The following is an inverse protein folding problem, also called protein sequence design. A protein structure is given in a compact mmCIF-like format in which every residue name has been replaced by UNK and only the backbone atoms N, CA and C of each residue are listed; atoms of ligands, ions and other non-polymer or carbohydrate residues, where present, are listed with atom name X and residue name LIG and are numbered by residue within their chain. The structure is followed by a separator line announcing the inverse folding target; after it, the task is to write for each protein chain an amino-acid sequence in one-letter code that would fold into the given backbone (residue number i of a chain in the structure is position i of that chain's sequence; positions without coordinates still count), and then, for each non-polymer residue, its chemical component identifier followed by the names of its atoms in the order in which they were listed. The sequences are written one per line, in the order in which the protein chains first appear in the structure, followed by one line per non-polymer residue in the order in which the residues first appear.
data_IF_756742786524
#
_entry.id   IF_756742786524
#
_cell.length_a   1.000
_cell.length_b   1.000
_cell.length_c   1.000
_cell.angle_alpha   90.00
_cell.angle_beta   90.00
_cell.angle_gamma   90.00
#
_symmetry.space_group_name_H-M   'P 1'
#
loop_
_entity.id
_entity.type
_entity.pdbx_description
1 polymer ?
#
# COMPACT_ATOMS: atom_id res chain seq x y z
N UNK A 1 11.52 -32.51 -11.60
CA UNK A 1 11.02 -31.06 -11.59
C UNK A 1 9.50 -31.00 -12.03
N UNK A 2 9.74 -31.58 -13.66
CA UNK A 2 8.83 -30.70 -14.64
C UNK A 2 7.16 -31.02 -14.00
N UNK A 3 7.13 -31.69 -13.11
CA UNK A 3 5.13 -32.46 -13.04
C UNK A 3 5.17 -31.83 -11.84
N UNK A 4 6.49 -31.49 -10.97
CA UNK A 4 6.35 -30.36 -9.86
C UNK A 4 5.60 -29.37 -9.85
N UNK A 5 6.44 -28.66 -11.34
CA UNK A 5 6.02 -27.44 -11.60
C UNK A 5 4.89 -27.13 -12.02
N UNK A 6 4.65 -27.97 -12.78
CA UNK A 6 2.84 -28.33 -13.85
C UNK A 6 1.90 -28.38 -11.81
N UNK A 7 2.33 -29.19 -11.19
CA UNK A 7 1.31 -29.24 -9.56
C UNK A 7 1.23 -28.21 -8.89
N UNK A 8 2.45 -27.42 -9.62
CA UNK A 8 2.51 -25.62 -8.66
C UNK A 8 1.37 -24.87 -9.20
N UNK A 9 1.55 -25.24 -10.63
CA UNK A 9 1.36 -24.19 -11.26
C UNK A 9 -0.32 -24.53 -11.59
N UNK A 10 -0.82 -25.17 -11.40
CA UNK A 10 -2.18 -25.89 -11.61
C UNK A 10 -2.90 -25.61 -10.12
N UNK A 11 -2.37 -25.28 -8.69
CA UNK A 11 -2.57 -25.32 -7.76
C UNK A 11 -3.02 -26.38 -6.88
N UNK A 12 -2.73 -27.68 -7.89
CA UNK A 12 -3.03 -29.21 -7.03
C UNK A 12 -2.12 -29.42 -5.69
N UNK A 13 -1.35 -29.19 -5.45
CA UNK A 13 -0.13 -29.21 -4.10
C UNK A 13 0.65 -27.99 -3.64
N UNK A 14 1.06 -28.25 -2.84
CA UNK A 14 2.62 -27.46 -2.28
C UNK A 14 3.13 -27.70 -1.96
N UNK A 15 4.60 -27.63 -2.85
CA UNK A 15 5.72 -28.32 -2.05
C UNK A 15 6.63 -27.79 -0.73
N UNK A 16 6.64 -28.73 0.16
CA UNK A 16 7.31 -28.82 1.38
C UNK A 16 8.92 -29.15 1.50
N UNK A 17 9.45 -28.12 2.07
CA UNK A 17 11.16 -28.42 2.25
C UNK A 17 11.25 -27.77 3.62
N UNK A 18 12.55 -28.91 3.77
CA UNK A 18 12.79 -28.92 5.49
C UNK A 18 14.36 -27.91 5.65
N UNK A 19 14.51 -26.78 6.31
CA UNK A 19 15.65 -26.47 6.62
C UNK A 19 15.70 -26.13 8.07
N UNK A 20 17.28 -25.53 7.88
CA UNK A 20 17.66 -24.92 9.69
C UNK A 20 18.61 -23.79 9.13
N UNK A 21 17.45 -21.97 8.93
CA UNK A 21 18.07 -20.83 8.91
C UNK A 21 19.20 -20.73 9.62
N UNK A 22 19.18 -20.30 11.20
CA UNK A 22 20.40 -20.47 12.11
C UNK A 22 21.31 -21.02 11.61
N UNK A 23 21.34 -22.30 11.11
CA UNK A 23 22.48 -23.63 10.79
C UNK A 23 22.89 -23.24 9.37
N UNK A 24 22.30 -22.07 8.60
CA UNK A 24 22.82 -22.06 7.29
C UNK A 24 22.52 -23.31 6.17
N UNK A 25 21.30 -24.36 6.90
CA UNK A 25 21.10 -25.68 6.17
C UNK A 25 19.75 -25.41 5.51
N UNK A 26 20.00 -26.17 3.69
CA UNK A 26 18.45 -26.27 3.44
C UNK A 26 18.26 -24.75 2.55
N UNK A 27 19.05 -24.03 2.57
CA UNK A 27 18.77 -22.52 2.43
C UNK A 27 18.69 -22.60 1.08
N UNK A 28 20.02 -22.68 -0.12
CA UNK A 28 19.81 -23.15 -1.21
C UNK A 28 19.21 -23.47 -1.70
N UNK A 29 18.45 -25.48 -1.92
CA UNK A 29 17.66 -25.66 -2.30
C UNK A 29 16.50 -25.12 -1.90
N UNK A 30 16.15 -24.81 -1.24
CA UNK A 30 14.98 -23.85 -0.85
C UNK A 30 14.91 -22.62 -2.15
N UNK A 31 15.85 -21.65 -2.22
CA UNK A 31 16.15 -20.81 -3.28
C UNK A 31 15.84 -21.54 -4.46
N UNK A 32 16.76 -22.62 -5.02
CA UNK A 32 16.48 -23.44 -6.32
C UNK A 32 14.88 -23.98 -6.21
N UNK A 33 14.72 -24.15 -5.18
CA UNK A 33 12.81 -24.71 -5.84
C UNK A 33 11.98 -23.58 -5.91
N UNK A 34 12.69 -22.68 -5.24
CA UNK A 34 11.65 -21.18 -5.29
C UNK A 34 11.56 -20.87 -7.09
N UNK A 35 12.84 -20.93 -7.54
CA UNK A 35 12.75 -20.52 -9.41
C UNK A 35 12.57 -21.65 -9.98
N UNK A 36 12.99 -23.20 -9.67
CA UNK A 36 12.19 -24.16 -10.37
C UNK A 36 10.80 -24.16 -10.53
N UNK A 37 9.78 -24.10 -9.48
CA UNK A 37 8.65 -24.48 -9.25
C UNK A 37 7.46 -23.02 -9.25
N UNK A 38 8.08 -22.23 -8.53
CA UNK A 38 7.37 -20.73 -8.60
C UNK A 38 6.47 -20.40 -9.79
N UNK A 39 5.36 -19.94 -10.17
CA UNK A 39 5.41 -19.27 -11.83
C UNK A 39 6.06 -17.68 -11.85
N UNK A 40 6.12 -17.93 -12.98
CA UNK A 40 6.90 -16.28 -13.37
C UNK A 40 5.81 -15.56 -13.78
N UNK A 41 6.29 -14.25 -14.20
CA UNK A 41 4.79 -13.45 -14.99
C UNK A 41 4.50 -13.99 -16.47
N UNK A 42 5.60 -14.66 -16.96
CA UNK A 42 5.26 -15.38 -18.35
C UNK A 42 4.28 -16.50 -18.24
N UNK A 43 4.09 -17.47 -16.85
CA UNK A 43 3.17 -18.63 -16.74
C UNK A 43 1.83 -18.06 -16.25
N UNK A 44 1.68 -16.65 -15.49
CA UNK A 44 0.57 -17.15 -15.64
C UNK A 44 -0.71 -15.78 -16.48
N UNK A 45 -1.64 -15.74 -16.37
CA UNK A 45 -2.57 -15.11 -17.28
C UNK A 45 -2.47 -13.71 -17.79
N UNK A 46 -2.73 -13.22 -18.46
CA UNK A 46 -2.45 -11.51 -18.34
C UNK A 46 -3.35 -11.06 -17.91
N UNK A 47 -3.17 -9.87 -16.99
CA UNK A 47 -3.75 -8.92 -16.27
C UNK A 47 -5.13 -8.71 -17.15
N UNK A 48 -5.50 -8.47 -15.60
CA UNK A 48 -7.52 -8.47 -16.42
C UNK A 48 -7.19 -6.31 -16.00
N UNK A 49 -7.64 -5.73 -16.43
CA UNK A 49 -8.31 -4.56 -15.94
C UNK A 49 -9.49 -3.46 -16.44
N UNK A 50 -9.92 -2.38 -16.35
CA UNK A 50 -10.73 -1.64 -17.14
C UNK A 50 -10.42 -0.72 -17.36
N UNK A 51 -11.10 -0.23 -18.52
CA UNK A 51 -10.68 1.36 -19.21
C UNK A 51 -11.51 1.94 -18.19
N UNK A 52 -11.26 3.35 -17.75
CA UNK A 52 -11.48 4.18 -17.23
C UNK A 52 -12.59 5.31 -17.60
N UNK A 53 -12.26 5.29 -19.18
CA UNK A 53 -13.17 6.28 -20.02
C UNK A 53 -15.05 4.96 -20.11
N UNK A 54 -14.43 3.94 -20.72
CA UNK A 54 -15.40 3.25 -21.70
C UNK A 54 -16.06 2.35 -20.63
N UNK A 55 -15.22 1.75 -19.53
CA UNK A 55 -15.67 0.53 -18.86
C UNK A 55 -15.56 -0.94 -19.60
N UNK A 56 -14.87 -0.75 -20.26
CA UNK A 56 -14.51 -2.00 -21.35
C UNK A 56 -13.47 -2.55 -20.31
N UNK A 57 -13.54 -4.24 -20.42
CA UNK A 57 -12.38 -4.80 -19.91
C UNK A 57 -10.99 -4.78 -20.66
N UNK A 58 -10.08 -4.50 -20.16
CA UNK A 58 -8.71 -4.62 -21.05
C UNK A 58 -7.57 -5.81 -20.42
N UNK A 59 -7.07 -6.33 -21.53
CA UNK A 59 -6.41 -7.31 -20.74
C UNK A 59 -4.66 -6.75 -21.04
N UNK A 60 -3.65 -6.56 -20.28
CA UNK A 60 -2.04 -6.66 -20.39
C UNK A 60 -1.20 -7.75 -20.33
N UNK A 61 -0.63 -8.00 -21.04
CA UNK A 61 0.36 -9.86 -21.06
C UNK A 61 1.81 -8.75 -20.08
N UNK A 62 2.09 -9.34 -20.17
CA UNK A 62 3.55 -9.88 -19.07
C UNK A 62 4.75 -9.62 -20.62
N UNK A 63 4.92 -7.93 -20.59
CA UNK A 63 5.47 -7.87 -22.06
C UNK A 63 5.79 -6.46 -22.08
N UNK A 64 7.30 -6.17 -22.41
CA UNK A 64 7.88 -4.95 -22.56
C UNK A 64 7.27 -4.09 -23.44
N UNK A 65 6.95 -4.70 -24.45
CA UNK A 65 6.45 -4.16 -25.61
C UNK A 65 5.06 -3.43 -25.57
N UNK A 66 4.12 -4.12 -24.80
CA UNK A 66 3.03 -3.77 -24.12
C UNK A 66 2.58 -1.87 -23.68
N UNK A 67 2.01 -1.63 -23.92
CA UNK A 67 1.36 -0.21 -22.88
C UNK A 67 1.82 -0.20 -21.46
N UNK A 68 2.62 0.72 -20.87
CA UNK A 68 2.68 0.48 -19.26
C UNK A 68 1.60 0.33 -18.43
N UNK A 69 1.46 -0.50 -17.21
CA UNK A 69 0.70 -0.23 -16.71
C UNK A 69 1.21 -1.02 -14.81
N UNK A 70 1.41 -0.52 -13.93
CA UNK A 70 2.20 -0.61 -12.40
C UNK A 70 0.68 -0.56 -11.53
N UNK A 71 0.98 -1.72 -10.80
CA UNK A 71 -0.20 -1.41 -9.57
C UNK A 71 1.34 -0.98 -8.42
N UNK A 72 0.83 0.30 -7.63
CA UNK A 72 1.10 0.47 -6.12
C UNK A 72 0.44 -0.31 -5.47
N UNK A 73 1.24 -1.20 -4.43
CA UNK A 73 0.69 -2.42 -3.99
C UNK A 73 1.27 -2.12 -2.40
N UNK A 74 2.21 -1.29 -2.15
CA UNK A 74 2.58 -0.55 -0.84
C UNK A 74 3.28 0.91 -1.02
N UNK A 75 2.74 1.31 -0.17
CA UNK A 75 3.26 3.31 0.61
C UNK A 75 3.91 2.61 1.72
N UNK A 76 5.48 3.52 1.69
CA UNK A 76 6.11 2.86 2.98
C UNK A 76 6.67 4.72 3.58
N UNK A 77 7.41 4.99 4.57
CA UNK A 77 7.51 6.51 4.87
C UNK A 77 8.82 5.97 4.94
N UNK A 78 9.83 6.68 4.10
CA UNK A 78 11.05 6.30 5.04
C UNK A 78 11.53 7.89 5.57
N UNK A 79 12.57 7.61 6.70
CA UNK A 79 13.12 9.12 7.55
C UNK A 79 14.18 9.45 6.43
N UNK A 80 14.88 9.06 5.40
CA UNK A 80 15.88 9.56 4.54
C UNK A 80 15.55 9.70 3.16
N UNK A 81 14.56 9.01 2.61
CA UNK A 81 13.88 9.93 1.28
C UNK A 81 12.48 10.17 1.06
N UNK A 82 11.68 9.76 2.18
CA UNK A 82 10.28 10.49 2.03
C UNK A 82 9.36 9.24 1.61
N UNK A 83 8.26 9.65 1.29
CA UNK A 83 7.01 8.03 0.50
C UNK A 83 8.14 7.62 -0.12
N UNK A 84 7.94 6.25 -0.22
CA UNK A 84 8.18 4.72 -1.37
C UNK A 84 7.10 4.47 -1.47
N UNK A 85 7.00 4.13 -2.79
CA UNK A 85 5.80 3.76 -3.26
C UNK A 85 6.44 2.78 -3.94
N UNK A 86 5.79 1.62 -3.66
CA UNK A 86 6.41 -0.28 -4.09
C UNK A 86 5.63 -0.05 -5.07
N UNK A 87 5.58 -0.24 -6.28
CA UNK A 87 5.06 -0.94 -7.55
C UNK A 87 5.76 -1.84 -8.32
N UNK A 88 4.24 -2.91 -8.81
CA UNK A 88 4.69 -4.14 -9.57
C UNK A 88 4.38 -3.38 -11.05
N UNK A 89 5.30 -3.78 -12.22
CA UNK A 89 5.40 -3.30 -13.18
C UNK A 89 4.74 -4.59 -13.81
N UNK A 90 3.23 -4.50 -14.57
CA UNK A 90 2.75 -5.49 -15.04
C UNK A 90 2.96 -5.35 -16.71
N UNK A 91 2.83 -4.50 -17.33
CA UNK A 91 3.23 -4.48 -18.51
C UNK A 91 4.15 -3.34 -18.88
N UNK A 92 4.79 -2.95 -19.99
CA UNK A 92 5.90 -2.23 -20.35
C UNK A 92 6.64 -1.78 -19.85
N UNK A 93 7.54 -0.99 -20.29
CA UNK A 93 8.69 -0.23 -19.49
C UNK A 93 8.76 1.09 -19.02
N UNK A 94 9.33 0.83 -18.06
CA UNK A 94 9.14 2.61 -16.79
C UNK A 94 10.64 3.03 -17.02
N UNK A 95 10.83 4.35 -17.00
CA UNK A 95 11.97 5.29 -16.77
C UNK A 95 12.12 6.75 -16.01
N UNK A 96 13.14 6.34 -15.52
CA UNK A 96 13.21 7.62 -13.96
C UNK A 96 12.96 8.92 -14.87
N UNK A 97 12.19 9.78 -14.20
CA UNK A 97 11.85 11.26 -14.40
C UNK A 97 10.36 11.24 -14.97
N UNK A 98 9.88 10.44 -15.90
CA UNK A 98 8.90 10.34 -16.30
C UNK A 98 7.41 10.49 -15.72
N UNK A 99 6.46 11.00 -16.46
CA UNK A 99 4.93 11.55 -15.94
C UNK A 99 4.32 10.48 -16.22
N UNK A 100 3.40 9.74 -15.16
CA UNK A 100 2.29 8.77 -15.42
C UNK A 100 1.04 9.74 -14.95
N UNK A 101 0.16 9.16 -15.29
CA UNK A 101 -1.16 9.57 -14.65
C UNK A 101 -1.34 8.07 -13.42
N UNK A 102 -2.04 8.48 -12.25
CA UNK A 102 -2.80 7.97 -11.96
C UNK A 102 -4.14 7.66 -12.28
N UNK A 103 -4.79 6.65 -12.59
CA UNK A 103 -6.51 6.26 -13.16
C UNK A 103 -7.14 6.23 -12.58
N UNK A 104 -6.93 5.77 -11.20
CA UNK A 104 -7.67 5.90 -10.02
C UNK A 104 -8.14 7.25 -9.28
N UNK A 105 -7.18 8.03 -10.08
CA UNK A 105 -7.72 9.36 -9.10
C UNK A 105 -7.55 10.90 -10.09
N UNK A 106 -7.29 10.24 -11.37
CA UNK A 106 -7.40 11.13 -12.65
C UNK A 106 -5.87 12.59 -12.54
N UNK A 107 -4.83 11.75 -11.92
CA UNK A 107 -4.32 13.14 -11.33
C UNK A 107 -2.64 12.62 -11.99
N UNK A 108 -1.96 13.57 -12.69
CA UNK A 108 -0.37 13.22 -13.34
C UNK A 108 0.98 13.25 -11.66
N UNK A 109 1.24 12.13 -11.99
CA UNK A 109 2.54 11.92 -10.87
C UNK A 109 3.98 11.49 -11.48
N UNK A 110 4.64 12.39 -11.23
CA UNK A 110 5.91 12.70 -11.42
C UNK A 110 6.83 11.65 -10.92
N UNK A 111 7.62 10.87 -11.57
CA UNK A 111 8.54 9.87 -11.05
C UNK A 111 9.69 10.45 -10.76
N UNK A 112 10.44 10.51 -9.51
CA UNK A 112 11.63 11.35 -9.27
C UNK A 112 12.91 10.45 -9.67
N UNK A 113 12.64 9.37 -8.64
CA UNK A 113 13.81 8.67 -8.86
C UNK A 113 13.31 6.90 -8.50
N UNK A 114 13.75 5.99 -9.10
CA UNK A 114 13.55 4.82 -8.96
C UNK A 114 14.38 3.92 -8.31
N UNK A 115 14.09 3.31 -7.64
CA UNK A 115 15.27 2.07 -6.37
C UNK A 115 14.69 0.33 -6.49
N UNK A 116 15.79 -0.41 -6.52
CA UNK A 116 15.65 -1.46 -6.36
C UNK A 116 16.21 -2.04 -4.84
N UNK A 117 15.47 -2.70 -4.26
CA UNK A 117 15.13 -2.60 -2.65
C UNK A 117 16.17 -4.09 -2.55
N UNK A 118 17.17 -4.17 -1.90
CA UNK A 118 17.48 -5.59 -1.31
C UNK A 118 17.86 -5.55 0.15
N UNK A 119 16.58 -5.61 0.69
CA UNK A 119 16.22 -5.78 2.43
C UNK A 119 16.65 -4.21 2.74
N UNK A 120 17.78 -3.77 3.16
CA UNK A 120 18.06 -1.81 3.48
C UNK A 120 18.86 -1.58 2.50
N UNK A 121 19.47 -2.07 1.64
CA UNK A 121 20.30 -1.61 0.41
C UNK A 121 19.12 -1.24 -0.07
N UNK A 122 19.58 -0.06 -1.39
CA UNK A 122 18.66 0.79 -2.09
C UNK A 122 20.01 0.85 -3.29
N UNK A 123 19.79 0.61 -4.43
CA UNK A 123 20.17 0.38 -5.74
C UNK A 123 19.42 1.56 -6.61
N UNK A 124 19.87 2.79 -7.30
CA UNK A 124 19.58 3.59 -7.87
C UNK A 124 19.20 2.75 -9.43
N UNK A 125 17.98 2.67 -10.06
CA UNK A 125 17.87 2.19 -11.30
C UNK A 125 17.29 3.44 -12.62
N UNK A 126 17.60 2.84 -13.69
CA UNK A 126 17.32 4.55 -14.59
C UNK A 126 15.83 3.64 -15.34
N UNK A 127 15.96 2.37 -15.52
CA UNK A 127 14.50 1.82 -16.15
C UNK A 127 14.33 0.61 -15.68
N UNK A 128 13.17 0.11 -15.49
CA UNK A 128 12.64 -1.36 -15.28
C UNK A 128 11.78 -1.78 -16.12
N UNK A 129 11.80 -2.98 -16.06
CA UNK A 129 10.18 -3.83 -17.16
C UNK A 129 9.55 -4.63 -16.41
N UNK A 130 8.76 -4.76 -17.59
CA UNK A 130 7.15 -5.74 -17.29
C UNK A 130 8.10 -6.85 -16.22
N UNK A 131 7.25 -7.05 -15.04
CA UNK A 131 7.27 -8.02 -14.21
C UNK A 131 8.17 -7.75 -12.76
N UNK A 132 8.97 -6.73 -12.92
CA UNK A 132 9.76 -6.01 -11.60
C UNK A 132 9.33 -5.95 -10.80
N UNK A 133 9.98 -5.16 -9.28
CA UNK A 133 8.91 -4.82 -8.54
C UNK A 133 10.40 -3.48 -8.04
N UNK A 134 9.75 -2.18 -7.97
CA UNK A 134 10.31 -1.52 -8.10
C UNK A 134 10.06 -0.27 -6.60
N UNK A 135 10.90 0.43 -6.22
CA UNK A 135 10.51 1.88 -5.17
C UNK A 135 10.42 2.90 -6.02
N UNK A 136 9.67 3.34 -6.10
CA UNK A 136 9.04 4.90 -6.75
C UNK A 136 9.15 6.10 -5.41
N UNK A 137 10.16 6.99 -5.98
CA UNK A 137 10.35 8.22 -5.23
C UNK A 137 9.75 9.13 -6.00
N UNK A 138 8.85 10.19 -5.31
CA UNK A 138 8.43 11.38 -5.72
C UNK A 138 7.05 11.31 -5.25
N UNK A 139 6.59 10.59 -5.79
CA UNK A 139 4.94 10.34 -5.59
C UNK A 139 4.35 11.12 -4.59
N UNK A 140 2.78 11.65 -4.73
CA UNK A 140 2.40 12.99 -3.98
C UNK A 140 1.49 12.06 -3.82
N UNK A 141 0.26 11.87 -4.60
CA UNK A 141 -1.06 11.51 -4.16
C UNK A 141 -1.83 9.98 -4.57
N UNK A 142 -0.03 9.07 -5.28
CA UNK A 142 -0.20 8.02 -5.03
C UNK A 142 -0.80 6.86 -3.89
N UNK A 143 -1.43 6.06 -3.74
CA UNK A 143 -1.71 5.51 -2.28
C UNK A 143 -1.85 3.93 -2.43
N UNK A 144 -1.73 2.74 -1.52
CA UNK A 144 -1.78 1.66 -2.00
C UNK A 144 -3.11 1.35 -2.93
N UNK A 145 -3.31 0.52 -3.38
CA UNK A 145 -4.25 0.30 -5.14
C UNK A 145 -4.35 0.92 -5.67
N UNK A 146 -3.36 2.13 -5.88
CA UNK A 146 -3.75 2.87 -7.69
C UNK A 146 -2.94 2.29 -8.39
N UNK A 147 -3.22 2.69 -9.96
CA UNK A 147 -2.74 2.19 -10.70
C UNK A 147 -2.20 3.50 -11.69
N UNK A 148 -1.07 3.41 -12.09
CA UNK A 148 0.12 4.28 -12.75
C UNK A 148 0.16 3.78 -14.49
N UNK A 149 -0.21 4.47 -15.36
CA UNK A 149 0.23 4.27 -16.69
C UNK A 149 0.29 5.53 -17.13
N UNK A 150 0.89 5.04 -18.51
CA UNK A 150 1.06 6.58 -19.32
C UNK A 150 -0.48 6.95 -19.69
N UNK A 151 -0.40 8.32 -20.03
CA UNK A 151 -1.71 9.15 -20.24
C UNK A 151 -2.37 9.00 -21.52
N UNK A 152 -2.24 8.23 -22.33
CA UNK A 152 -2.78 7.30 -23.87
C UNK A 152 -3.06 5.74 -23.71
N UNK A 153 -3.08 5.02 -22.90
CA UNK A 153 -3.18 3.79 -22.77
C UNK A 153 -3.53 3.45 -21.29
N UNK A 154 -4.68 4.38 -20.98
CA UNK A 154 -5.03 4.18 -19.67
C UNK A 154 -5.58 2.95 -19.32
N UNK A 155 -5.49 2.34 -17.94
CA UNK A 155 -6.27 0.96 -17.56
C UNK A 155 -5.91 1.27 -16.23
N UNK A 156 -7.06 0.67 -15.58
CA UNK A 156 -7.23 0.61 -14.20
C UNK A 156 -7.47 -1.07 -13.56
N UNK A 157 -6.22 -1.43 -13.30
CA UNK A 157 -6.07 -3.05 -12.88
C UNK A 157 -7.07 -2.79 -11.35
N UNK A 158 -6.92 -4.28 -10.85
CA UNK A 158 -7.90 -4.81 -10.06
C UNK A 158 -7.38 -4.10 -8.67
N UNK A 159 -8.61 -3.29 -8.18
CA UNK A 159 -8.26 -2.50 -7.09
C UNK A 159 -8.37 -3.96 -6.07
N UNK A 160 -7.51 -3.01 -4.96
CA UNK A 160 -7.71 -4.00 -3.58
C UNK A 160 -8.74 -3.17 -2.77
N UNK A 161 -9.53 -4.28 -2.42
CA UNK A 161 -10.48 -4.01 -1.37
C UNK A 161 -9.57 -4.16 0.39
N UNK A 162 -10.12 -3.36 0.99
CA UNK A 162 -9.25 -3.10 1.86
C UNK A 162 -10.78 -2.92 3.08
N UNK A 163 -10.98 -3.55 4.13
CA UNK A 163 -12.17 -3.86 5.03
C UNK A 163 -12.15 -2.65 5.78
N UNK A 164 -13.55 -2.31 6.25
CA UNK A 164 -13.36 -0.89 7.26
C UNK A 164 -13.19 -1.19 8.89
N UNK A 165 -12.72 -0.26 8.98
CA UNK A 165 -12.23 -0.57 10.40
C UNK A 165 -13.38 -0.54 11.59
N UNK A 166 -13.10 -1.66 12.63
CA UNK A 166 -14.08 -1.55 13.56
C UNK A 166 -13.79 -1.61 14.76
N UNK A 167 -12.94 -0.77 15.15
CA UNK A 167 -12.97 -0.15 16.63
C UNK A 167 -12.41 1.21 16.37
N UNK A 168 -12.44 2.34 17.34
CA UNK A 168 -11.95 3.55 17.38
C UNK A 168 -11.28 3.89 18.54
N UNK A 169 -10.53 4.49 18.74
CA UNK A 169 -9.91 5.42 19.79
C UNK A 169 -9.76 6.83 19.65
N UNK A 170 -9.95 7.86 20.80
CA UNK A 170 -9.95 9.27 21.10
C UNK A 170 -7.81 9.08 21.17
N UNK A 171 -7.13 9.98 20.34
CA UNK A 171 -5.78 10.56 20.59
C UNK A 171 -5.85 12.03 20.92
N UNK A 172 -5.06 11.84 22.31
CA UNK A 172 -4.73 13.44 22.22
C UNK A 172 -3.49 14.15 22.87
N UNK A 173 -2.90 14.83 22.04
CA UNK A 173 -1.43 15.46 22.23
C UNK A 173 -1.79 15.51 23.53
N UNK A 174 -0.18 15.21 24.47
CA UNK A 174 -0.31 15.61 25.59
C UNK A 174 0.75 17.53 25.59
N UNK A 175 1.00 17.70 24.70
CA UNK A 175 1.53 19.26 24.84
C UNK A 175 1.02 19.73 22.74
N UNK A 176 0.74 21.32 23.17
CA UNK A 176 0.57 21.92 22.07
C UNK A 176 1.79 21.89 21.10
N UNK A 177 2.87 21.56 21.28
CA UNK A 177 3.87 21.19 20.13
C UNK A 177 3.47 19.68 20.01
N UNK A 178 2.85 19.11 20.06
CA UNK A 178 2.63 17.44 20.17
C UNK A 178 1.68 17.33 18.96
N UNK A 179 0.74 18.40 19.01
CA UNK A 179 -0.26 18.77 18.13
C UNK A 179 -0.38 18.61 16.63
N UNK A 180 0.91 19.35 16.50
CA UNK A 180 1.25 19.53 14.88
C UNK A 180 2.04 18.24 14.46
N UNK A 181 2.86 17.90 14.84
CA UNK A 181 3.59 16.75 14.90
C UNK A 181 2.70 15.56 14.87
N UNK A 182 1.66 15.38 15.55
CA UNK A 182 0.76 14.46 15.68
C UNK A 182 -0.27 14.43 14.17
N UNK A 183 -0.15 15.53 13.88
CA UNK A 183 -0.97 15.51 12.37
C UNK A 183 -0.38 14.75 11.65
N UNK A 184 0.62 15.25 11.30
CA UNK A 184 1.60 14.71 10.42
C UNK A 184 2.05 13.35 10.41
N UNK A 185 2.06 12.94 11.59
CA UNK A 185 2.64 11.72 11.91
C UNK A 185 0.98 10.78 11.72
N UNK A 186 -0.38 11.12 11.83
CA UNK A 186 -1.38 10.16 11.33
C UNK A 186 -1.77 10.39 10.07
N UNK A 187 -0.98 11.21 9.68
CA UNK A 187 -1.69 11.59 8.01
C UNK A 187 -0.54 10.94 7.13
N UNK A 188 0.93 10.83 7.76
CA UNK A 188 1.48 9.42 7.13
C UNK A 188 1.36 7.91 7.21
N UNK A 189 0.76 7.87 8.12
CA UNK A 189 0.48 6.19 8.78
C UNK A 189 -0.67 6.02 8.19
N UNK A 190 -1.73 6.80 8.27
CA UNK A 190 -2.72 6.85 6.99
C UNK A 190 -2.35 7.04 5.24
N UNK A 191 -1.36 6.96 5.46
CA UNK A 191 -0.72 6.93 3.68
C UNK A 191 -0.21 5.63 3.89
N UNK A 192 0.36 5.04 4.30
CA UNK A 192 1.02 4.06 4.51
C UNK A 192 -0.19 2.34 4.55
N UNK A 193 -1.50 3.12 5.27
CA UNK A 193 -2.41 1.64 5.70
C UNK A 193 -3.91 2.38 5.51
N UNK A 194 -4.02 1.83 4.38
CA UNK A 194 -5.63 2.00 3.93
C UNK A 194 -6.51 1.52 4.86
N UNK A 195 -6.59 0.47 5.85
CA UNK A 195 -7.25 -0.04 7.02
C UNK A 195 -7.25 0.99 7.71
N UNK A 196 -6.17 2.06 8.07
CA UNK A 196 -6.60 3.02 9.25
C UNK A 196 -6.73 4.27 8.65
N UNK A 197 -7.83 4.79 10.15
CA UNK A 197 -8.62 6.30 9.25
C UNK A 197 -8.51 6.97 10.60
N UNK A 198 -8.47 8.19 10.04
CA UNK A 198 -8.19 9.60 11.12
C UNK A 198 -9.11 10.60 10.79
N UNK A 199 -10.31 10.66 11.87
CA UNK A 199 -10.88 11.86 11.86
C UNK A 199 -10.95 12.65 12.45
N UNK A 200 -11.69 14.10 12.65
CA UNK A 200 -12.12 14.77 13.52
C UNK A 200 -13.37 14.90 13.86
N UNK A 201 -13.65 14.47 15.32
CA UNK A 201 -14.88 14.31 15.81
C UNK A 201 -15.18 16.28 15.68
N UNK A 202 -16.55 16.88 15.14
CA UNK A 202 -16.79 18.19 15.45
C UNK A 202 -17.50 19.00 17.10
N UNK A 203 -18.08 17.91 17.26
CA UNK A 203 -18.70 18.02 18.62
C UNK A 203 -17.76 17.61 19.70
N UNK A 204 -16.95 17.03 19.82
CA UNK A 204 -15.77 16.70 20.82
C UNK A 204 -14.42 17.47 20.68
N UNK A 205 -14.30 18.31 19.40
CA UNK A 205 -12.89 18.03 19.12
C UNK A 205 -12.01 16.97 19.14
N UNK A 206 -12.58 15.94 19.38
CA UNK A 206 -11.21 15.05 19.71
C UNK A 206 -10.56 14.78 18.23
N UNK A 207 -9.46 13.90 18.25
CA UNK A 207 -8.93 13.22 16.88
C UNK A 207 -9.09 12.03 17.39
N UNK A 208 -9.88 11.26 16.27
CA UNK A 208 -10.05 9.74 16.29
C UNK A 208 -9.73 9.17 15.57
N UNK A 209 -9.07 7.76 16.33
CA UNK A 209 -8.25 6.86 15.07
C UNK A 209 -9.12 5.78 15.21
N UNK A 210 -9.19 5.09 13.83
CA UNK A 210 -10.20 4.00 13.89
C UNK A 210 -9.15 2.79 12.77
N UNK A 211 -9.04 1.59 13.14
CA UNK A 211 -8.41 0.54 12.99
C UNK A 211 -9.47 -0.92 12.70
N UNK A 212 -8.69 -2.09 12.72
CA UNK A 212 -8.82 -3.42 12.37
C UNK A 212 -8.91 -4.02 13.62
N UNK A 213 -8.65 -3.64 14.71
CA UNK A 213 -8.55 -4.12 16.28
C UNK A 213 -7.60 -3.26 17.43
N UNK A 214 -7.67 -3.72 18.58
CA UNK A 214 -6.99 -3.00 19.47
C UNK A 214 -5.08 -2.91 19.13
N UNK A 215 -4.99 -4.40 18.86
CA UNK A 215 -3.31 -4.44 18.56
C UNK A 215 -2.62 -3.80 17.50
N UNK A 216 -3.67 -3.71 16.38
CA UNK A 216 -3.55 -2.48 15.12
C UNK A 216 -3.16 -1.40 15.64
N UNK A 217 -4.30 -0.55 16.13
CA UNK A 217 -4.16 0.80 16.74
C UNK A 217 -2.84 0.75 17.93
N UNK A 218 -3.10 0.14 18.98
CA UNK A 218 -1.49 0.25 19.82
C UNK A 218 -0.22 0.02 18.83
N UNK A 219 0.04 -0.60 18.24
CA UNK A 219 1.04 -0.08 17.34
C UNK A 219 0.90 0.85 16.50
N UNK A 220 -0.05 1.60 15.68
CA UNK A 220 0.38 2.70 15.53
C UNK A 220 0.14 3.97 16.44
N UNK A 221 0.14 3.86 17.40
CA UNK A 221 0.52 4.93 18.96
C UNK A 221 1.81 4.53 19.17
N UNK A 222 2.04 3.42 19.36
CA UNK A 222 3.56 3.33 19.89
C UNK A 222 4.67 3.74 18.36
N UNK A 223 4.09 3.63 17.40
CA UNK A 223 4.77 4.01 16.26
C UNK A 223 4.97 5.46 16.01
N UNK A 224 3.92 6.41 16.15
CA UNK A 224 3.71 7.73 16.34
C UNK A 224 5.42 8.14 17.95
N UNK A 225 4.85 7.64 18.41
CA UNK A 225 5.89 7.56 19.50
C UNK A 225 7.48 7.35 19.33
N UNK A 226 7.69 6.43 19.16
CA UNK A 226 8.87 6.13 18.31
C UNK A 226 9.60 6.95 17.18
N UNK A 227 8.82 6.90 16.14
CA UNK A 227 9.05 7.00 14.57
C UNK A 227 8.93 8.54 14.84
N UNK A 228 7.98 9.19 15.24
CA UNK A 228 7.83 10.68 15.34
C UNK A 228 7.89 11.41 16.50
N UNK A 229 8.46 10.88 17.16
CA UNK A 229 8.85 12.06 18.95
C UNK A 229 6.90 12.16 19.47
N UNK A 230 5.91 11.72 19.03
CA UNK A 230 5.20 12.19 19.94
C UNK A 230 4.21 11.82 21.23
N UNK A 231 4.18 12.53 22.09
CA UNK A 231 3.78 11.79 22.98
C UNK A 231 2.04 11.79 22.99
N UNK A 232 1.30 11.26 23.23
CA UNK A 232 -0.31 11.20 22.94
C UNK A 232 -0.90 10.30 24.32
N UNK A 233 -2.12 10.59 25.02
CA UNK A 233 -3.04 9.84 25.49
C UNK A 233 -4.16 9.18 24.56
N UNK A 234 -4.08 8.15 24.75
CA UNK A 234 -5.10 7.32 24.33
C UNK A 234 -6.29 6.51 25.45
N UNK A 235 -7.42 6.98 24.79
CA UNK A 235 -9.09 6.80 25.73
C UNK A 235 -9.85 6.20 24.68
N UNK A 236 -11.53 6.11 25.23
CA UNK A 236 -12.37 5.52 24.67
C UNK A 236 -12.33 7.31 23.88
N UNK A 237 -13.18 7.64 22.69
CA UNK A 237 -13.81 8.40 22.48
C UNK A 237 -14.95 8.93 23.25
N UNK A 238 -15.54 10.28 23.15
CA UNK A 238 -16.52 10.95 23.78
C UNK A 238 -17.52 10.53 23.16
N UNK A 239 -18.92 10.60 23.82
CA UNK A 239 -20.08 10.41 23.47
C UNK A 239 -20.57 11.90 23.31
N UNK A 240 -20.94 12.27 22.05
CA UNK A 240 -21.49 13.27 21.85
C UNK A 240 -23.25 13.07 22.11
N UNK A 241 -23.96 13.77 23.58
CA UNK A 241 -25.35 13.59 23.86
C UNK A 241 -26.22 14.69 23.14
N UNK A 242 -27.09 14.16 21.96
CA UNK A 242 -28.28 15.29 21.88
C UNK A 242 -29.47 15.22 22.53
N UNK A 243 -29.83 16.42 22.85
CA UNK A 243 -31.13 16.69 23.25
C UNK A 243 -32.49 16.93 22.10
N UNK A 244 -33.44 16.15 22.48
CA UNK A 244 -34.51 17.18 21.55
C UNK A 244 -36.11 16.84 22.27
N UNK A 245 -36.79 18.13 21.65
CA UNK A 245 -37.85 18.08 22.76
C UNK A 245 -38.98 17.26 22.13
N UNK A 246 -39.21 16.17 23.34
CA UNK A 246 -40.56 14.91 22.89
C UNK A 246 -41.88 15.45 23.25
N UNK A 247 -41.85 16.93 23.73
CA UNK A 247 -43.63 17.64 23.67
C UNK A 247 -43.32 18.75 23.43
N UNK A 248 -44.58 19.75 22.56
CA UNK A 248 -44.40 20.77 22.69
C UNK A 248 -45.16 21.50 24.07
N UNK A 249 -44.46 22.89 24.63
CA UNK A 249 -45.16 23.49 26.01
C UNK A 249 -45.38 24.65 25.19
N UNK A 250 -46.65 25.07 25.58
CA UNK A 250 -46.53 26.98 25.76
C UNK A 250 -46.23 27.66 27.07
N UNK A 251 -46.07 28.48 26.58
CA UNK A 251 -46.09 29.37 27.63
C UNK A 251 -46.89 30.04 28.10
#
# INVERSE_FOLDING_TARGET
KECIRLGVLNQSFVPVLNGTAFKNKGVQPLLDAVVDFMPSPTDVEAIKGINPDSEDEITRKSSDEEPLSLLAFKVMNDSFVGNLTFARIYSGVIKSGETLINTVKGKKERIGRMLLMHANSREEIKEAYAGDIVALVGLKDTTTGDTLCHAEDQVILERMEFPDPVIEVAVEPKTKADQEKMGIALQRLAKEDPSFRVASDDESGQTVISGMGELHLDILVDRMKREFKVEANVGAPQVAYRETLSKEAEI
#
